data_IF_574112167563
#
_entry.id   IF_574112167563
#
_cell.length_a   1.000
_cell.length_b   1.000
_cell.length_c   1.000
_cell.angle_alpha   90.00
_cell.angle_beta   90.00
_cell.angle_gamma   90.00
#
_symmetry.space_group_name_H-M   'P 1'
#
loop_
_entity.id
_entity.type
_entity.pdbx_description
1 polymer ?
#
# COMPACT_ATOMS: atom_id res chain seq x y z
N UNK A 1 4.23 -4.82 10.45
CA UNK A 1 3.68 -4.81 9.51
C UNK A 1 3.79 -6.71 9.07
N UNK A 2 4.93 -7.37 8.87
CA UNK A 2 4.73 -8.41 8.38
C UNK A 2 4.01 -9.19 9.09
N UNK A 3 4.48 -9.15 10.81
CA UNK A 3 3.64 -10.36 11.53
C UNK A 3 2.05 -10.11 11.21
N UNK A 4 1.55 -9.31 10.59
CA UNK A 4 0.18 -9.22 10.64
C UNK A 4 -0.39 -10.25 9.55
N UNK A 5 0.49 -10.57 8.41
CA UNK A 5 0.57 -10.79 7.39
C UNK A 5 0.51 -12.19 7.50
N UNK A 6 1.53 -12.94 8.06
CA UNK A 6 1.68 -14.50 8.56
C UNK A 6 1.21 -15.13 9.30
N UNK A 7 0.51 -14.02 10.64
CA UNK A 7 -0.49 -14.69 11.01
C UNK A 7 -1.81 -15.03 10.81
N UNK A 8 -2.08 -14.04 9.83
CA UNK A 8 -3.68 -13.89 9.00
C UNK A 8 -3.37 -14.43 7.75
N UNK A 9 -2.22 -15.31 7.27
CA UNK A 9 -2.29 -15.65 5.67
C UNK A 9 -3.37 -17.24 5.71
N UNK A 10 -3.48 -18.06 6.14
CA UNK A 10 -4.28 -19.07 5.90
C UNK A 10 -5.61 -18.88 6.11
N UNK A 11 -5.98 -17.87 7.26
CA UNK A 11 -7.14 -17.67 7.42
C UNK A 11 -7.88 -16.89 6.62
N UNK A 12 -7.94 -16.11 5.87
CA UNK A 12 -7.76 -15.67 4.32
C UNK A 12 -7.88 -15.61 3.35
N UNK A 13 -6.86 -16.36 3.20
CA UNK A 13 -5.89 -16.81 1.68
C UNK A 13 -7.07 -17.23 0.71
N UNK A 14 -8.18 -17.90 0.48
CA UNK A 14 -9.25 -18.45 -0.25
C UNK A 14 -9.86 -17.16 -0.37
N UNK A 15 -10.79 -16.98 0.91
CA UNK A 15 -10.96 -14.76 0.67
C UNK A 15 -10.55 -13.87 -0.07
N UNK A 16 -9.21 -13.73 0.18
CA UNK A 16 -8.51 -12.32 -0.77
C UNK A 16 -8.21 -12.70 -1.93
N UNK A 17 -8.08 -14.10 -1.99
CA UNK A 17 -7.46 -14.57 -3.84
C UNK A 17 -7.96 -13.85 -4.62
N UNK A 18 -7.28 -13.61 -5.79
CA UNK A 18 -7.76 -12.44 -6.96
C UNK A 18 -8.58 -11.34 -6.76
N UNK A 19 -8.56 -10.75 -5.37
CA UNK A 19 -8.85 -9.34 -4.73
C UNK A 19 -8.14 -8.36 -5.35
N UNK A 20 -8.19 -7.35 -5.57
CA UNK A 20 -7.86 -5.81 -5.74
C UNK A 20 -7.07 -4.97 -5.11
N UNK A 21 -5.51 -5.05 -4.72
CA UNK A 21 -4.83 -3.94 -3.91
C UNK A 21 -4.34 -3.00 -4.68
N UNK A 22 -4.56 -2.04 -3.65
CA UNK A 22 -3.90 -0.37 -3.90
C UNK A 22 -2.41 -0.28 -2.79
N UNK A 23 -1.28 0.28 -2.89
CA UNK A 23 -0.25 0.61 -2.12
C UNK A 23 0.30 1.83 -2.27
N UNK A 24 0.06 2.69 -0.88
CA UNK A 24 1.22 4.29 -0.64
C UNK A 24 1.47 3.64 0.75
N UNK A 25 2.62 4.28 0.25
CA UNK A 25 3.88 4.52 1.12
C UNK A 25 4.48 6.02 1.78
N UNK A 26 4.44 6.32 2.82
CA UNK A 26 5.12 7.06 3.81
C UNK A 26 6.50 6.67 3.77
N UNK A 27 7.76 7.77 3.26
CA UNK A 27 8.92 7.56 3.53
C UNK A 27 9.73 8.43 3.63
N UNK A 28 10.85 8.20 4.73
CA UNK A 28 11.88 9.27 4.90
C UNK A 28 12.33 9.68 3.79
N UNK A 29 13.15 8.80 2.95
CA UNK A 29 14.50 8.90 2.00
C UNK A 29 13.91 7.53 0.90
N UNK A 30 13.72 6.66 1.22
CA UNK A 30 13.58 5.85 0.38
C UNK A 30 12.44 4.73 0.93
N UNK A 31 11.18 4.39 -0.32
CA UNK A 31 10.43 3.37 0.39
C UNK A 31 10.48 2.48 -0.34
N UNK A 32 11.77 1.97 -1.65
CA UNK A 32 11.16 0.94 -2.48
C UNK A 32 11.48 -0.28 -2.09
N UNK A 33 12.33 -0.21 -1.16
CA UNK A 33 12.69 -1.82 -0.27
C UNK A 33 10.99 -2.08 0.49
N UNK A 34 10.65 -1.18 0.92
CA UNK A 34 8.74 -1.85 1.27
C UNK A 34 7.82 -1.92 0.63
N UNK A 35 8.19 -1.35 -0.49
CA UNK A 35 7.29 -1.59 -1.68
C UNK A 35 7.61 -2.68 -2.64
N UNK A 36 8.98 -3.37 -2.39
CA UNK A 36 9.38 -4.26 -3.01
C UNK A 36 8.81 -5.61 -1.92
N UNK A 37 8.81 -5.53 -0.88
CA UNK A 37 8.43 -6.66 0.16
C UNK A 37 7.04 -6.65 0.37
N UNK A 38 6.65 -5.41 0.83
CA UNK A 38 4.96 -5.16 0.11
C UNK A 38 4.21 -6.32 -1.11
N UNK A 39 4.78 -5.83 -2.20
CA UNK A 39 4.36 -6.55 -3.83
C UNK A 39 4.69 -7.82 -3.88
N UNK A 40 5.35 -8.44 -3.10
CA UNK A 40 6.01 -10.08 -2.62
C UNK A 40 5.00 -10.49 -2.12
N UNK A 41 4.77 -10.12 -0.89
CA UNK A 41 3.42 -10.32 -0.11
C UNK A 41 2.54 -10.77 -0.41
N UNK A 42 1.92 -9.32 -1.09
CA UNK A 42 0.40 -9.60 -2.09
C UNK A 42 0.27 -10.39 -3.28
N UNK A 43 1.53 -10.81 -3.69
CA UNK A 43 1.53 -11.91 -4.73
C UNK A 43 1.49 -12.84 -4.03
N UNK A 44 1.98 -13.22 -3.25
CA UNK A 44 1.90 -14.66 -2.55
C UNK A 44 0.52 -14.79 -2.08
N UNK A 45 -0.28 -14.09 -1.65
CA UNK A 45 -1.21 -13.79 -1.10
C UNK A 45 -2.57 -13.88 -2.62
N UNK A 46 -2.32 -13.51 -3.79
CA UNK A 46 -2.73 -13.68 -5.27
C UNK A 46 -3.41 -12.26 -5.14
N UNK A 47 -3.73 -11.49 -4.40
CA UNK A 47 -3.80 -10.33 -5.00
C UNK A 47 -3.65 -9.67 -6.19
N UNK A 48 -4.53 -9.00 -6.40
CA UNK A 48 -3.90 -7.85 -7.73
C UNK A 48 -3.83 -6.28 -7.69
N UNK A 49 -2.67 -6.02 -8.22
CA UNK A 49 -2.12 -4.94 -7.71
C UNK A 49 -3.13 -4.16 -8.72
N UNK A 50 -3.61 -2.82 -8.51
CA UNK A 50 -4.41 -2.09 -9.54
C UNK A 50 -3.98 -0.71 -10.79
N UNK A 51 -2.76 -0.52 -9.71
CA UNK A 51 -1.65 0.53 -10.41
C UNK A 51 -0.46 0.74 -9.31
N UNK A 52 0.85 0.93 -10.20
CA UNK A 52 1.99 1.52 -9.53
C UNK A 52 1.96 1.77 -7.90
N UNK A 53 2.45 1.46 -7.31
CA UNK A 53 2.68 1.75 -6.05
C UNK A 53 3.10 3.32 -5.47
N UNK A 54 1.96 4.20 -5.25
CA UNK A 54 2.53 5.61 -4.73
C UNK A 54 3.38 5.56 -3.81
N UNK A 55 4.42 5.91 -3.41
CA UNK A 55 5.82 6.65 -2.67
C UNK A 55 6.02 7.80 -2.43
N UNK A 56 5.40 8.16 -1.24
CA UNK A 56 5.71 9.71 -1.11
C UNK A 56 6.67 9.40 0.40
N UNK A 57 7.56 10.56 -0.34
CA UNK A 57 8.61 10.93 -0.01
C UNK A 57 8.96 12.68 1.37
N UNK A 58 8.88 11.83 2.31
CA UNK A 58 8.70 13.17 3.35
C UNK A 58 10.12 13.87 3.58
N UNK A 59 11.10 13.17 3.27
CA UNK A 59 12.54 14.07 3.83
C UNK A 59 12.47 13.91 5.64
N UNK A 60 11.59 12.92 6.39
CA UNK A 60 12.57 12.40 7.64
C UNK A 60 13.66 11.54 7.72
N UNK A 61 14.98 12.31 8.21
CA UNK A 61 15.71 11.71 8.11
C UNK A 61 16.70 11.47 9.22
N UNK A 62 16.13 11.87 10.67
CA UNK A 62 16.44 11.91 11.39
C UNK A 62 15.37 10.98 12.67
N UNK A 63 15.40 11.12 13.87
CA UNK A 63 14.84 10.43 14.82
C UNK A 63 13.83 11.20 14.80
N UNK A 64 14.08 12.39 15.73
CA UNK A 64 13.25 13.35 15.91
C UNK A 64 11.79 13.76 14.91
N UNK A 65 12.79 13.98 13.17
CA UNK A 65 11.55 14.10 12.17
C UNK A 65 11.24 12.90 12.22
N UNK A 66 11.14 11.89 12.58
CA UNK A 66 10.62 10.78 11.89
C UNK A 66 9.38 10.43 13.09
N UNK A 67 9.57 10.99 13.95
CA UNK A 67 8.92 10.73 15.35
C UNK A 67 7.67 11.97 15.39
N UNK A 68 7.97 12.83 14.36
CA UNK A 68 7.34 14.52 14.30
C UNK A 68 5.94 14.26 13.69
N UNK A 69 5.10 14.78 14.50
CA UNK A 69 3.92 15.02 13.59
C UNK A 69 4.03 15.26 11.75
N UNK A 70 3.28 14.37 11.03
CA UNK A 70 3.27 14.13 9.78
C UNK A 70 2.46 14.84 9.36
N UNK A 71 3.07 15.76 8.20
CA UNK A 71 2.33 16.53 7.64
C UNK A 71 2.26 15.85 6.12
N UNK A 72 1.55 15.59 5.39
CA UNK A 72 1.15 15.12 4.21
C UNK A 72 0.87 15.90 2.80
N UNK A 73 2.58 15.96 2.35
CA UNK A 73 2.36 17.32 1.22
C UNK A 73 1.01 17.16 0.42
N UNK A 74 -0.01 18.42 0.02
CA UNK A 74 -1.12 18.26 -0.09
C UNK A 74 -0.97 17.45 -2.59
N UNK A 75 -0.01 17.51 -2.58
CA UNK A 75 0.15 16.60 -4.34
C UNK A 75 0.36 14.63 -3.53
N UNK A 76 0.74 14.26 -2.20
CA UNK A 76 1.16 13.39 -1.80
C UNK A 76 -0.63 12.94 -1.50
N UNK A 77 -1.63 14.15 -0.49
CA UNK A 77 -2.70 13.35 -0.76
C UNK A 77 -3.48 13.11 -1.55
N UNK A 78 -3.09 14.07 -2.96
CA UNK A 78 -4.27 14.37 -3.55
C UNK A 78 -3.86 12.96 -4.30
N UNK A 79 -2.57 12.58 -4.62
CA UNK A 79 -2.04 11.33 -5.44
C UNK A 79 -2.77 9.71 -4.66
N UNK A 80 -2.80 10.20 -3.08
CA UNK A 80 -3.54 9.47 -2.35
C UNK A 80 -5.10 9.12 -2.43
N UNK A 81 -5.79 10.05 -2.48
CA UNK A 81 -7.00 10.10 -2.85
C UNK A 81 -7.45 9.71 -4.12
N UNK A 82 -6.81 9.72 -5.49
CA UNK A 82 -6.94 9.18 -6.73
C UNK A 82 -6.25 8.14 -6.25
N UNK A 83 -5.68 7.56 -5.68
CA UNK A 83 -5.70 5.86 -5.84
C UNK A 83 -6.83 5.23 -4.89
N UNK A 84 -7.17 5.63 -3.68
CA UNK A 84 -8.50 5.44 -3.20
C UNK A 84 -9.61 5.12 -4.02
N UNK A 85 -9.61 6.30 -5.11
CA UNK A 85 -10.95 6.43 -5.88
C UNK A 85 -10.62 5.10 -6.78
N UNK A 86 -9.63 4.75 -7.42
CA UNK A 86 -9.36 3.59 -8.84
C UNK A 86 -9.23 2.63 -7.79
N UNK A 87 -9.31 2.13 -6.46
CA UNK A 87 -9.49 0.94 -6.08
C UNK A 87 -11.06 0.91 -5.76
N UNK A 88 -11.89 1.82 -5.06
CA UNK A 88 -13.44 1.60 -5.04
C UNK A 88 -13.78 1.22 -6.40
N UNK A 89 -13.47 1.77 -7.33
CA UNK A 89 -14.15 2.08 -8.80
C UNK A 89 -13.98 0.32 -9.24
N UNK A 90 -12.90 0.11 -8.73
CA UNK A 90 -12.39 -1.04 -9.27
C UNK A 90 -13.28 -1.89 -8.30
N UNK A 91 -13.15 -2.07 -7.23
CA UNK A 91 -13.88 -3.21 -6.47
C UNK A 91 -15.37 -2.97 -6.52
N UNK A 92 -16.26 -1.89 -6.90
CA UNK A 92 -17.51 -1.63 -7.24
C UNK A 92 -18.06 -2.33 -9.00
N UNK A 93 -16.90 -2.28 -9.50
CA UNK A 93 -17.26 -2.89 -10.93
C UNK A 93 -17.05 -3.76 -11.11
N UNK A 94 -16.82 -4.58 -9.55
CA UNK A 94 -16.96 -6.26 -9.60
C UNK A 94 -15.87 -6.74 -10.35
N UNK A 95 -14.96 -6.09 -10.50
CA UNK A 95 -13.69 -6.34 -11.51
C UNK A 95 -13.07 -7.82 -10.45
N UNK A 96 -13.79 -9.07 -11.24
CA UNK A 96 -13.48 -10.22 -11.21
C UNK A 96 -12.66 -10.67 -11.77
N UNK A 97 -11.28 -11.23 -11.28
CA UNK A 97 -9.68 -11.52 -11.97
C UNK A 97 -10.28 -12.58 -12.60
#
# INVERSE_FOLDING_TARGET
MKAFFDRSYYDVLERLAGRPYGLAISAGSDGRGACSQIERICTGWRLKQICPALIARNGAQTPEAILAAKDVEPQARASAEELGGLLAATLLLGANP
#
